data_IF_473206994559
#
_entry.id   IF_473206994559
#
_cell.length_a   1.000
_cell.length_b   1.000
_cell.length_c   1.000
_cell.angle_alpha   90.00
_cell.angle_beta   90.00
_cell.angle_gamma   90.00
#
_symmetry.space_group_name_H-M   'P 1'
#
loop_
_entity.id
_entity.type
_entity.pdbx_description
1 polymer ?
#
# COMPACT_ATOMS: atom_id res chain seq x y z
N UNK A 1 -38.51 -46.99 -61.08
CA UNK A 1 -37.31 -46.12 -61.03
C UNK A 1 -37.28 -45.68 -59.49
N UNK A 2 -35.59 -45.90 -59.41
CA UNK A 2 -35.00 -45.71 -58.29
C UNK A 2 -34.81 -44.34 -57.70
N UNK A 3 -35.22 -43.23 -56.74
CA UNK A 3 -35.39 -42.86 -56.20
C UNK A 3 -34.21 -42.62 -54.82
N UNK A 4 -32.36 -42.01 -55.19
CA UNK A 4 -31.53 -41.76 -54.42
C UNK A 4 -32.08 -40.32 -53.65
N UNK A 5 -31.87 -40.35 -52.25
CA UNK A 5 -31.65 -39.71 -51.46
C UNK A 5 -30.61 -39.16 -51.24
N UNK A 6 -29.87 -37.65 -52.14
CA UNK A 6 -28.88 -37.29 -51.65
C UNK A 6 -29.29 -36.26 -50.14
N UNK A 7 -27.84 -37.02 -49.25
CA UNK A 7 -27.92 -36.23 -47.73
C UNK A 7 -27.15 -35.51 -47.87
N UNK A 8 -27.60 -33.90 -47.93
CA UNK A 8 -26.42 -32.85 -48.12
C UNK A 8 -25.42 -32.44 -46.47
N UNK A 9 -24.65 -33.09 -46.22
CA UNK A 9 -23.88 -32.77 -45.05
C UNK A 9 -23.83 -31.12 -44.49
N UNK A 10 -24.83 -30.53 -43.94
CA UNK A 10 -23.91 -29.19 -43.30
C UNK A 10 -22.62 -29.10 -42.71
N UNK A 11 -22.05 -28.63 -42.82
CA UNK A 11 -20.46 -28.55 -42.37
C UNK A 11 -20.74 -27.09 -41.45
N UNK A 12 -20.92 -27.38 -39.97
CA UNK A 12 -20.81 -26.49 -39.20
C UNK A 12 -19.38 -25.76 -38.82
N UNK A 13 -19.45 -24.73 -39.73
CA UNK A 13 -18.29 -23.54 -39.12
C UNK A 13 -18.59 -22.81 -37.75
N UNK A 14 -17.60 -23.31 -36.76
CA UNK A 14 -18.11 -23.27 -35.43
C UNK A 14 -16.98 -21.73 -35.15
N UNK A 15 -17.42 -20.52 -35.21
CA UNK A 15 -16.88 -19.32 -35.30
C UNK A 15 -15.71 -19.06 -33.46
N UNK A 16 -14.75 -19.40 -34.14
CA UNK A 16 -13.47 -19.55 -32.57
C UNK A 16 -13.84 -17.76 -32.36
N UNK A 17 -14.19 -18.01 -31.03
CA UNK A 17 -14.45 -16.42 -29.94
C UNK A 17 -12.69 -15.90 -30.15
N UNK A 18 -12.75 -15.10 -30.67
CA UNK A 18 -11.00 -13.44 -30.12
C UNK A 18 -11.68 -13.93 -29.19
N UNK A 19 -10.87 -14.26 -28.01
CA UNK A 19 -10.26 -13.34 -27.07
C UNK A 19 -9.82 -12.16 -27.34
N UNK A 20 -10.08 -10.99 -27.03
CA UNK A 20 -9.53 -9.77 -27.20
C UNK A 20 -9.29 -9.46 -25.78
N UNK A 21 -8.11 -9.74 -25.29
CA UNK A 21 -7.37 -9.38 -24.13
C UNK A 21 -7.95 -7.77 -24.44
N UNK A 22 -8.49 -7.44 -23.08
CA UNK A 22 -8.95 -6.10 -22.65
C UNK A 22 -7.62 -5.67 -22.54
N UNK A 23 -6.85 -4.63 -23.37
CA UNK A 23 -5.77 -3.58 -23.16
C UNK A 23 -6.57 -2.93 -22.05
N UNK A 24 -6.63 -2.21 -20.96
CA UNK A 24 -6.51 -1.63 -19.77
C UNK A 24 -5.73 -0.43 -20.50
N UNK A 25 -6.31 0.36 -21.15
CA UNK A 25 -5.95 1.82 -21.39
C UNK A 25 -5.71 2.77 -19.98
N UNK A 26 -4.55 2.64 -19.63
CA UNK A 26 -4.08 3.53 -18.33
C UNK A 26 -5.16 4.48 -18.66
N UNK A 27 -5.98 5.30 -17.56
CA UNK A 27 -6.21 6.49 -17.64
C UNK A 27 -5.01 7.75 -17.37
N UNK A 28 -4.58 8.31 -18.09
CA UNK A 28 -3.56 8.86 -17.37
C UNK A 28 -3.93 10.23 -16.89
N UNK A 29 -5.41 10.31 -16.68
CA UNK A 29 -5.89 10.96 -15.80
C UNK A 29 -6.06 10.52 -14.35
N UNK A 30 -5.55 9.41 -14.00
CA UNK A 30 -5.46 8.78 -13.26
C UNK A 30 -4.21 8.74 -12.41
N UNK A 31 -3.81 8.84 -11.10
CA UNK A 31 -2.52 8.33 -10.23
C UNK A 31 -2.54 7.45 -9.42
N UNK A 32 -1.40 6.14 -9.61
CA UNK A 32 -0.91 5.42 -8.65
C UNK A 32 -1.60 6.10 -7.31
N UNK A 33 -2.80 5.24 -6.61
CA UNK A 33 -2.44 5.26 -4.83
C UNK A 33 -1.43 4.11 -4.71
N UNK A 34 -0.90 5.15 -3.76
CA UNK A 34 0.30 4.29 -2.77
C UNK A 34 -0.16 3.62 -1.53
N UNK A 35 0.61 2.74 -1.13
CA UNK A 35 0.96 1.67 -0.20
C UNK A 35 2.88 2.40 0.44
N UNK A 36 2.58 2.60 1.49
CA UNK A 36 3.98 2.32 2.41
C UNK A 36 4.47 1.50 3.10
N UNK A 37 4.85 0.84 3.70
CA UNK A 37 5.21 -0.31 4.64
C UNK A 37 7.01 0.30 5.11
N UNK A 38 6.97 0.97 6.53
CA UNK A 38 8.54 0.89 7.19
C UNK A 38 8.40 -0.03 8.63
N UNK A 39 9.53 -0.76 8.38
CA UNK A 39 9.79 -1.44 8.86
C UNK A 39 11.13 -0.88 10.30
N UNK A 40 11.10 -1.29 11.09
CA UNK A 40 11.68 -1.23 12.35
C UNK A 40 12.30 -2.38 13.37
N UNK A 41 13.25 -2.46 14.12
CA UNK A 41 13.73 -3.47 14.80
C UNK A 41 12.79 -3.63 16.26
N UNK A 42 12.70 -2.55 16.67
CA UNK A 42 11.77 -2.05 17.65
C UNK A 42 10.63 -0.61 17.83
N UNK A 43 9.75 -0.59 18.78
CA UNK A 43 10.00 0.76 19.12
C UNK A 43 8.41 0.58 20.54
N UNK A 44 8.49 2.09 21.06
CA UNK A 44 7.50 2.43 21.72
C UNK A 44 6.21 3.28 21.61
N UNK A 45 5.10 3.45 22.65
CA UNK A 45 4.24 3.86 22.85
C UNK A 45 4.08 4.64 23.88
N UNK A 46 4.47 6.32 24.13
CA UNK A 46 3.99 6.35 25.32
C UNK A 46 2.33 7.49 25.77
N UNK A 47 1.36 6.93 25.40
CA UNK A 47 0.13 7.25 25.47
C UNK A 47 -0.15 8.40 24.22
N UNK A 48 0.98 9.11 23.44
CA UNK A 48 0.63 10.30 22.65
C UNK A 48 1.52 9.83 21.35
N UNK A 49 2.83 9.61 21.59
CA UNK A 49 3.59 8.93 20.15
C UNK A 49 3.69 7.82 20.02
N UNK A 50 4.14 6.83 18.75
CA UNK A 50 4.79 5.59 18.94
C UNK A 50 6.37 6.46 18.18
N UNK A 51 7.26 5.63 18.77
CA UNK A 51 8.42 5.59 18.11
C UNK A 51 9.43 4.38 17.78
N UNK A 52 9.28 4.66 16.51
CA UNK A 52 9.96 3.27 15.83
C UNK A 52 11.56 3.61 15.75
N UNK A 53 12.29 2.39 16.16
CA UNK A 53 13.61 2.63 16.60
C UNK A 53 14.17 1.71 15.37
N UNK A 54 15.55 2.50 13.96
CA UNK A 54 16.47 1.14 13.21
C UNK A 54 15.41 0.97 11.77
N UNK A 55 14.86 2.25 11.82
CA UNK A 55 13.69 2.24 10.55
C UNK A 55 14.64 1.70 9.67
N UNK A 56 14.09 0.88 9.05
CA UNK A 56 14.93 0.13 7.34
C UNK A 56 14.48 1.66 6.38
N UNK A 57 14.70 1.28 4.84
CA UNK A 57 14.05 2.12 4.15
C UNK A 57 12.60 1.71 3.64
N UNK A 58 12.16 2.99 3.36
CA UNK A 58 10.36 3.14 3.37
C UNK A 58 10.33 2.54 1.86
N UNK A 59 9.16 1.13 1.69
CA UNK A 59 8.77 0.44 0.55
C UNK A 59 8.02 0.98 0.32
N UNK A 60 7.32 1.46 -1.05
CA UNK A 60 5.91 1.91 -1.50
C UNK A 60 5.59 0.73 -2.55
N UNK A 61 4.38 0.66 -2.90
CA UNK A 61 4.27 0.20 -3.23
C UNK A 61 2.44 1.21 -4.17
N UNK A 62 1.66 0.23 -5.47
CA UNK A 62 0.74 1.05 -5.99
C UNK A 62 -0.11 -0.51 -5.85
N UNK A 63 -1.40 -0.78 -6.53
CA UNK A 63 -2.40 -1.83 -7.33
C UNK A 63 -2.16 -1.48 -8.84
N UNK A 64 -2.84 -2.31 -9.26
CA UNK A 64 -3.04 -2.53 -10.99
C UNK A 64 -4.26 -0.70 -10.89
N UNK A 65 -3.65 -0.46 -11.89
CA UNK A 65 -3.28 -1.14 -13.20
C UNK A 65 -1.57 -1.03 -13.17
N UNK A 66 -0.83 0.09 -12.37
CA UNK A 66 0.60 0.73 -12.28
C UNK A 66 1.28 -0.11 -12.12
N UNK A 67 0.93 -0.98 -10.60
CA UNK A 67 1.60 -2.31 -10.11
C UNK A 67 3.08 -1.60 -9.83
N UNK A 68 3.44 -0.16 -9.60
CA UNK A 68 4.63 0.45 -9.56
C UNK A 68 5.10 -0.07 -7.76
N UNK A 69 6.53 -0.66 -7.89
CA UNK A 69 6.97 -0.72 -6.22
C UNK A 69 8.25 -0.18 -6.06
N UNK A 70 8.95 -0.23 -5.15
CA UNK A 70 10.47 0.38 -5.01
C UNK A 70 10.56 0.68 -3.65
N UNK A 71 11.66 1.59 -3.22
CA UNK A 71 12.13 1.84 -1.77
C UNK A 71 12.64 3.01 -2.31
N UNK A 72 12.25 4.26 -0.93
CA UNK A 72 12.81 5.84 -0.94
C UNK A 72 13.53 5.47 0.62
N UNK A 73 14.38 6.35 0.67
CA UNK A 73 15.31 7.01 1.98
C UNK A 73 13.90 7.14 2.95
N UNK A 74 13.51 7.16 4.29
CA UNK A 74 13.30 7.29 5.18
C UNK A 74 12.86 8.91 5.55
N UNK A 75 14.05 9.51 5.46
CA UNK A 75 14.37 10.79 5.49
C UNK A 75 13.07 11.75 3.95
N UNK A 76 13.59 10.81 2.74
CA UNK A 76 12.64 11.50 1.71
C UNK A 76 11.17 11.50 2.30
N UNK A 77 10.58 10.11 2.22
CA UNK A 77 9.17 10.26 2.83
C UNK A 77 8.36 11.07 3.78
N UNK A 78 9.72 11.14 4.74
CA UNK A 78 9.39 12.10 5.94
C UNK A 78 8.98 13.61 4.81
N UNK A 79 9.66 14.12 4.29
CA UNK A 79 10.38 15.32 3.53
C UNK A 79 8.72 15.31 2.48
N UNK A 80 8.33 14.20 1.91
CA UNK A 80 7.16 14.50 1.15
C UNK A 80 6.00 14.26 1.98
N UNK A 81 5.89 14.08 2.91
CA UNK A 81 4.63 14.48 3.77
C UNK A 81 3.98 15.72 4.05
N UNK A 82 4.57 16.61 3.78
CA UNK A 82 4.02 18.05 3.94
C UNK A 82 4.18 18.75 2.49
N UNK A 83 4.39 17.96 1.43
CA UNK A 83 4.30 18.48 0.18
C UNK A 83 2.88 18.11 -0.79
N UNK A 84 2.35 18.75 -1.47
CA UNK A 84 1.66 18.89 -2.42
C UNK A 84 0.80 19.13 -2.51
N UNK A 85 -1.03 19.08 -3.00
CA UNK A 85 -1.65 18.78 -2.60
C UNK A 85 -2.45 17.36 -2.43
N UNK A 86 -3.39 17.64 -1.57
CA UNK A 86 -3.79 16.15 -0.64
C UNK A 86 -2.75 15.80 0.39
N UNK A 87 -1.71 16.17 0.25
CA UNK A 87 -0.82 15.79 1.77
C UNK A 87 -0.79 15.04 2.85
N UNK A 88 -0.18 14.58 2.92
CA UNK A 88 -0.51 14.12 4.77
C UNK A 88 -0.55 14.61 6.06
N UNK A 89 -0.11 15.96 5.99
CA UNK A 89 -0.43 16.79 6.41
C UNK A 89 -1.70 17.45 6.82
N UNK A 90 -2.15 17.66 5.34
CA UNK A 90 -3.63 17.72 4.96
C UNK A 90 -4.80 17.41 5.49
N UNK A 91 -4.35 15.71 4.69
CA UNK A 91 -5.11 14.81 5.16
C UNK A 91 -4.35 13.55 5.64
N UNK A 92 -4.28 13.31 6.97
CA UNK A 92 -3.23 12.19 8.04
C UNK A 92 -4.01 11.02 7.39
N UNK A 93 -2.88 9.97 7.33
CA UNK A 93 -2.94 8.45 6.66
C UNK A 93 -3.58 8.04 7.73
N UNK A 94 -4.52 6.80 7.62
CA UNK A 94 -4.18 5.63 8.01
C UNK A 94 -3.18 4.41 7.75
N UNK A 95 -2.72 3.95 9.21
CA UNK A 95 -1.94 3.12 9.07
C UNK A 95 -2.11 1.86 9.88
N UNK A 96 -1.59 0.60 10.02
CA UNK A 96 -1.36 -0.37 10.48
C UNK A 96 -0.48 -1.08 11.36
N UNK A 97 -0.26 -0.89 12.53
CA UNK A 97 0.91 -1.14 13.00
C UNK A 97 0.81 -2.82 13.26
N UNK A 98 1.58 -3.76 12.82
CA UNK A 98 1.64 -5.00 13.08
C UNK A 98 3.27 -5.83 13.47
N UNK A 99 2.36 -5.89 15.01
CA UNK A 99 4.33 -6.15 16.08
C UNK A 99 4.29 -8.11 15.81
N UNK A 100 5.25 -8.36 15.58
CA UNK A 100 5.74 -9.60 16.29
C UNK A 100 6.77 -10.05 17.67
N UNK A 101 5.47 -10.51 18.29
CA UNK A 101 6.13 -10.65 19.41
C UNK A 101 6.93 -12.47 19.91
N UNK A 102 7.91 -12.40 20.62
CA UNK A 102 8.80 -13.60 20.63
C UNK A 102 7.90 -15.01 20.87
N UNK A 103 6.58 -14.69 21.73
CA UNK A 103 5.53 -15.92 21.99
C UNK A 103 4.44 -16.21 20.57
N UNK A 104 4.52 -15.76 19.71
CA UNK A 104 3.97 -15.79 18.82
C UNK A 104 2.90 -15.33 18.53
N UNK A 105 2.64 -14.42 19.13
CA UNK A 105 1.59 -13.44 19.73
C UNK A 105 1.70 -12.45 18.25
N UNK A 106 0.59 -12.01 17.57
CA UNK A 106 0.50 -11.09 16.31
C UNK A 106 -0.32 -10.00 17.02
N UNK A 107 -0.16 -8.90 16.87
CA UNK A 107 -0.88 -7.67 17.20
C UNK A 107 -0.97 -6.59 16.02
N UNK A 108 -2.15 -6.44 15.61
CA UNK A 108 -2.50 -5.28 14.62
C UNK A 108 -3.68 -4.32 15.07
N UNK A 109 -2.96 -3.05 15.37
CA UNK A 109 -3.53 -1.82 15.91
C UNK A 109 -3.82 -0.81 14.77
N UNK A 110 -4.80 -0.21 14.35
CA UNK A 110 -5.29 0.97 13.55
C UNK A 110 -5.24 2.11 14.51
N UNK A 111 -4.43 2.85 13.47
CA UNK A 111 -3.96 4.35 13.70
C UNK A 111 -4.43 5.07 12.81
N UNK A 112 -4.69 6.69 13.26
CA UNK A 112 -3.96 7.45 12.40
C UNK A 112 -2.63 8.33 12.53
N UNK A 113 -1.78 8.45 11.82
CA UNK A 113 -0.49 8.83 12.26
C UNK A 113 -0.29 10.65 11.82
N UNK A 114 0.41 11.27 12.87
CA UNK A 114 0.60 12.63 11.60
C UNK A 114 1.58 13.16 12.99
N UNK A 115 1.79 14.41 12.75
CA UNK A 115 3.83 15.13 12.63
C UNK A 115 4.92 14.09 12.55
N UNK A 116 5.41 13.36 11.73
CA UNK A 116 6.44 12.76 11.30
C UNK A 116 7.62 13.16 11.67
N UNK A 117 8.40 12.33 12.56
CA UNK A 117 10.09 13.26 12.90
C UNK A 117 10.88 12.05 12.39
N UNK A 118 12.06 12.27 11.64
CA UNK A 118 13.05 11.42 11.59
C UNK A 118 13.97 11.86 12.13
N UNK A 119 14.59 11.46 13.15
CA UNK A 119 16.13 11.08 13.57
C UNK A 119 16.91 10.51 14.49
N UNK A 120 18.28 10.25 13.88
CA UNK A 120 18.87 9.10 14.45
C UNK A 120 18.59 7.93 14.15
N UNK A 121 18.29 7.54 13.06
CA UNK A 121 17.58 6.63 12.77
C UNK A 121 16.04 5.91 13.30
N UNK A 122 15.30 7.23 13.91
CA UNK A 122 14.19 6.74 14.59
C UNK A 122 13.24 7.27 13.52
N UNK A 123 11.80 6.63 13.55
CA UNK A 123 10.77 8.05 13.47
C UNK A 123 9.93 8.25 14.41
N UNK A 124 9.53 8.85 14.76
CA UNK A 124 8.01 9.49 15.51
C UNK A 124 7.03 10.01 15.16
N UNK A 125 5.69 9.18 15.18
CA UNK A 125 4.56 9.85 15.10
C UNK A 125 3.50 9.95 15.94
N UNK A 126 2.92 11.15 16.06
CA UNK A 126 1.45 11.52 16.73
C UNK A 126 0.49 10.76 16.41
N UNK A 127 -0.14 9.85 17.38
CA UNK A 127 -0.57 9.07 17.18
C UNK A 127 -2.33 9.17 17.69
N UNK A 128 -2.89 8.42 16.98
CA UNK A 128 -4.91 8.42 17.29
C UNK A 128 -5.31 6.74 16.97
N UNK A 129 -4.97 6.07 18.41
CA UNK A 129 -5.89 4.61 18.22
C UNK A 129 -7.14 4.34 17.08
N UNK A 130 -7.72 3.94 16.22
CA UNK A 130 -8.91 3.99 15.35
C UNK A 130 -9.47 2.55 16.19
N UNK A 131 -8.47 1.44 16.16
CA UNK A 131 -8.98 0.28 16.36
C UNK A 131 -8.08 -0.60 17.26
N UNK A 132 -7.91 -1.52 18.45
CA UNK A 132 -6.90 -2.00 18.79
C UNK A 132 -6.39 -1.33 20.17
N UNK A 133 -5.33 -1.91 20.21
CA UNK A 133 -4.60 -1.33 21.60
C UNK A 133 -3.24 -1.17 21.41
N UNK A 134 -2.41 0.04 21.45
CA UNK A 134 -0.82 -0.05 21.46
C UNK A 134 -0.13 -0.91 22.53
N UNK A 135 0.86 -1.64 22.47
CA UNK A 135 1.74 -2.17 23.59
C UNK A 135 2.58 -1.46 23.69
N UNK A 136 2.81 -1.20 25.09
CA UNK A 136 4.13 0.11 25.79
C UNK A 136 5.34 0.00 25.28
N UNK A 137 5.94 -1.14 24.85
CA UNK A 137 6.95 -1.98 24.37
C UNK A 137 6.84 -3.04 23.39
N UNK A 138 7.29 -2.50 22.32
CA UNK A 138 7.21 -3.96 21.04
C UNK A 138 8.97 -4.08 20.58
N UNK A 139 8.64 -4.94 19.77
CA UNK A 139 9.98 -5.37 19.07
C UNK A 139 9.66 -5.43 17.67
N UNK A 140 10.75 -6.45 16.87
CA UNK A 140 10.29 -6.05 15.29
C UNK A 140 8.99 -5.86 15.08
N UNK A 141 8.57 -4.92 14.45
CA UNK A 141 7.39 -4.21 13.43
C UNK A 141 7.29 -3.99 12.16
N UNK A 142 6.42 -3.79 11.74
CA UNK A 142 5.52 -2.72 10.89
C UNK A 142 4.72 -2.07 10.32
N UNK A 143 4.74 -0.98 10.09
CA UNK A 143 3.62 -0.17 9.94
C UNK A 143 3.25 0.08 8.26
N UNK A 144 2.12 -0.13 8.15
CA UNK A 144 1.59 -0.29 6.50
C UNK A 144 0.81 0.99 6.78
N UNK A 145 1.26 2.20 5.88
CA UNK A 145 0.70 3.60 6.05
C UNK A 145 0.08 3.54 4.17
N UNK A 146 -1.54 3.72 4.83
CA UNK A 146 -1.96 4.14 3.41
C UNK A 146 -2.54 5.74 3.29
N UNK A 147 -2.05 6.00 1.39
CA UNK A 147 -2.44 7.38 1.23
C UNK A 147 -3.81 7.04 0.86
N UNK A 148 -4.68 8.13 0.94
CA UNK A 148 -5.15 8.90 0.06
C UNK A 148 -5.50 8.77 -1.09
N UNK A 149 -6.31 8.90 -2.20
CA UNK A 149 -6.40 8.89 -3.59
C UNK A 149 -6.05 9.90 -3.83
N UNK A 150 -5.58 11.05 -4.03
CA UNK A 150 -4.73 11.90 -4.47
C UNK A 150 -3.31 12.57 -3.29
N UNK A 151 -2.55 12.09 -3.40
CA UNK A 151 -1.22 12.15 -2.48
C UNK A 151 -0.03 12.72 -3.55
N UNK A 152 -0.82 13.23 -4.84
CA UNK A 152 0.56 13.90 -5.75
C UNK A 152 1.62 12.89 -5.99
N UNK A 153 2.49 13.35 -6.87
CA UNK A 153 3.66 12.63 -6.85
C UNK A 153 5.05 12.12 -5.87
N UNK A 154 5.46 10.98 -6.02
CA UNK A 154 6.38 10.70 -4.48
C UNK A 154 7.47 11.74 -5.15
N UNK A 155 8.61 12.50 -4.14
CA UNK A 155 9.35 12.66 -4.31
C UNK A 155 10.59 12.16 -5.00
N UNK A 156 11.37 12.90 -6.49
CA UNK A 156 12.03 11.60 -7.10
C UNK A 156 12.95 10.78 -6.37
N UNK A 157 13.89 10.22 -6.36
CA UNK A 157 14.93 9.36 -5.77
C UNK A 157 15.87 10.42 -5.92
#
# INVERSE_FOLDING_TARGET
MKKIWLVLSALILSPSILNAASSHILDSSQRPAYLFVQTAKSGSFDGIQITLNDVSPTVYFSDRPYRVAGHISTEQFIAGWFQGPGNFEADPPNATLSVFNPDGTLLNTVIEVTEPVYKDGAVRYTVRTLSGELPKDFQTCSIFISAGEDIGELPAA
#
